data_IF_142055408773
#
_entry.id   IF_142055408773
#
_cell.length_a   1.000
_cell.length_b   1.000
_cell.length_c   1.000
_cell.angle_alpha   90.00
_cell.angle_beta   90.00
_cell.angle_gamma   90.00
#
_symmetry.space_group_name_H-M   'P 1'
#
loop_
_entity.id
_entity.type
_entity.pdbx_description
1 polymer ?
#
# COMPACT_ATOMS: atom_id res chain seq x y z
N UNK A 1 7.25 -27.82 0.46
CA UNK A 1 6.47 -28.21 0.15
C UNK A 1 5.38 -28.11 1.45
N UNK A 2 4.22 -27.30 1.31
CA UNK A 2 3.64 -26.95 2.42
C UNK A 2 2.30 -26.48 1.80
N UNK A 3 1.12 -26.89 1.22
CA UNK A 3 -0.44 -27.38 1.84
C UNK A 3 -1.20 -25.79 1.38
N UNK A 4 -1.26 -25.57 0.70
CA UNK A 4 -3.03 -26.19 0.25
C UNK A 4 -4.33 -26.46 1.12
N UNK A 5 -4.68 -25.28 1.74
CA UNK A 5 -6.07 -25.39 2.55
C UNK A 5 -7.36 -24.07 2.39
N UNK A 6 -7.76 -24.24 0.92
CA UNK A 6 -8.50 -23.35 0.88
C UNK A 6 -9.79 -23.53 -0.28
N UNK A 7 -9.38 -24.62 -0.53
CA UNK A 7 -10.71 -24.93 -1.23
C UNK A 7 -11.53 -25.77 -0.38
N UNK A 8 -13.13 -25.48 -0.68
CA UNK A 8 -14.49 -25.59 0.01
C UNK A 8 -14.80 -25.82 1.49
N UNK A 9 -15.72 -24.23 0.85
CA UNK A 9 -16.55 -23.80 1.88
C UNK A 9 -17.83 -22.88 0.73
N UNK A 10 -18.25 -23.11 -0.82
CA UNK A 10 -18.57 -22.39 -1.34
C UNK A 10 -19.36 -23.51 -2.57
N UNK A 11 -20.12 -24.54 -1.88
CA UNK A 11 -21.57 -25.01 -2.63
C UNK A 11 -22.13 -25.75 -2.34
N UNK A 12 -23.38 -25.23 -2.58
CA UNK A 12 -24.81 -25.87 -2.90
C UNK A 12 -25.82 -25.05 -2.47
N UNK A 13 -26.98 -25.31 -3.90
CA UNK A 13 -28.43 -24.88 -3.74
C UNK A 13 -28.70 -23.82 -3.99
N UNK A 14 -29.45 -23.06 -5.44
CA UNK A 14 -30.41 -23.58 -6.37
C UNK A 14 -31.17 -22.37 -6.05
N UNK A 15 -31.22 -21.98 -7.23
CA UNK A 15 -32.53 -21.66 -8.20
C UNK A 15 -33.52 -20.07 -7.71
N UNK A 16 -34.23 -19.72 -8.81
CA UNK A 16 -34.33 -17.87 -9.01
C UNK A 16 -35.51 -18.05 -8.90
N UNK A 17 -36.13 -17.16 -8.25
CA UNK A 17 -37.44 -16.33 -8.22
C UNK A 17 -37.63 -14.78 -8.65
N UNK A 18 -38.07 -14.83 -9.85
CA UNK A 18 -38.10 -13.36 -10.87
C UNK A 18 -39.71 -12.98 -9.54
N UNK A 19 -40.10 -12.23 -9.90
CA UNK A 19 -41.16 -11.28 -9.25
C UNK A 19 -40.90 -9.94 -9.75
N UNK A 20 -41.88 -9.26 -10.56
CA UNK A 20 -41.90 -8.30 -10.99
C UNK A 20 -42.83 -7.57 -9.95
N UNK A 21 -42.34 -6.28 -9.69
CA UNK A 21 -42.81 -5.41 -8.93
C UNK A 21 -42.44 -3.95 -9.06
N UNK A 22 -43.30 -3.74 -10.26
CA UNK A 22 -43.11 -2.02 -10.90
C UNK A 22 -43.44 -1.27 -9.34
N UNK A 23 -42.71 -0.31 -9.63
CA UNK A 23 -42.71 0.63 -8.28
C UNK A 23 -41.56 1.72 -8.57
N UNK A 24 -42.50 2.72 -9.46
CA UNK A 24 -41.64 4.20 -9.76
C UNK A 24 -41.18 4.32 -8.71
N UNK A 25 -40.09 4.77 -8.52
CA UNK A 25 -39.16 5.06 -6.66
C UNK A 25 -38.29 6.02 -7.47
N UNK A 26 -38.75 7.33 -7.15
CA UNK A 26 -37.47 8.45 -7.55
C UNK A 26 -35.78 8.33 -7.42
N UNK A 27 -35.22 8.35 -8.23
CA UNK A 27 -33.52 8.33 -8.06
C UNK A 27 -33.12 8.64 -6.58
N UNK A 28 -33.51 8.54 -5.87
CA UNK A 28 -32.35 8.90 -4.49
C UNK A 28 -31.21 8.51 -4.81
N UNK A 29 -30.34 9.73 -4.34
CA UNK A 29 -28.73 9.98 -4.70
C UNK A 29 -28.36 8.65 -3.96
N UNK A 30 -27.73 8.07 -4.78
CA UNK A 30 -26.61 6.70 -4.22
C UNK A 30 -25.50 7.08 -2.73
N UNK A 31 -26.11 6.94 -1.70
CA UNK A 31 -25.18 7.58 -0.62
C UNK A 31 -24.00 6.46 -1.17
N UNK A 32 -22.68 7.43 -1.34
CA UNK A 32 -21.40 6.87 -1.68
C UNK A 32 -21.26 5.56 -0.73
N UNK A 33 -21.06 4.11 -1.60
CA UNK A 33 -20.71 3.64 -1.47
C UNK A 33 -18.55 3.50 -1.28
N UNK A 34 -18.06 4.03 -0.22
CA UNK A 34 -16.99 4.38 -0.30
C UNK A 34 -16.01 2.81 -0.45
N UNK A 35 -15.13 3.07 -1.76
CA UNK A 35 -14.53 1.97 -1.93
C UNK A 35 -13.55 1.55 -0.48
N UNK A 36 -13.78 0.26 -0.49
CA UNK A 36 -13.03 0.11 1.14
C UNK A 36 -11.86 -0.38 1.08
N UNK A 37 -10.91 -0.10 -0.24
CA UNK A 37 -9.72 0.14 -0.20
C UNK A 37 -8.73 1.39 -0.21
N UNK A 38 -9.87 2.24 -0.50
CA UNK A 38 -9.25 3.65 -0.53
C UNK A 38 -9.71 4.81 0.68
N UNK A 39 -10.55 3.32 1.65
CA UNK A 39 -10.69 4.05 2.73
C UNK A 39 -9.49 3.54 4.18
N UNK A 40 -9.31 2.21 3.71
CA UNK A 40 -7.98 1.43 4.02
C UNK A 40 -6.95 2.15 3.96
N UNK A 41 -6.51 3.17 2.79
CA UNK A 41 -5.60 3.65 2.38
C UNK A 41 -5.56 4.88 3.17
N UNK A 42 -6.18 5.69 3.07
CA UNK A 42 -6.65 6.83 4.07
C UNK A 42 -6.31 6.76 5.26
N UNK A 43 -6.69 5.46 6.26
CA UNK A 43 -6.74 5.12 7.11
C UNK A 43 -5.26 5.25 7.27
N UNK A 44 -4.36 4.44 6.36
CA UNK A 44 -2.78 3.75 6.30
C UNK A 44 -2.00 5.42 6.07
N UNK A 45 -2.59 6.31 5.66
CA UNK A 45 -2.38 7.84 5.39
C UNK A 45 -2.10 8.83 6.44
N UNK A 46 -3.18 8.61 7.12
CA UNK A 46 -3.12 9.37 8.61
C UNK A 46 -2.63 8.58 9.61
N UNK A 47 -1.93 7.30 9.50
CA UNK A 47 -1.29 6.53 10.53
C UNK A 47 0.20 7.22 10.18
N UNK A 48 0.68 7.33 9.05
CA UNK A 48 1.97 8.05 8.42
C UNK A 48 2.23 9.40 8.89
N UNK A 49 1.00 10.15 8.74
CA UNK A 49 0.93 11.82 9.26
C UNK A 49 1.14 11.83 11.08
N UNK A 50 0.66 10.82 11.30
CA UNK A 50 1.07 10.85 13.28
C UNK A 50 2.29 10.33 13.47
N UNK A 51 2.92 9.26 12.73
CA UNK A 51 3.91 8.88 12.87
C UNK A 51 4.88 10.16 12.63
N UNK A 52 4.84 10.19 11.76
CA UNK A 52 5.90 11.46 11.21
C UNK A 52 5.99 12.62 11.68
N UNK A 53 4.91 13.07 12.62
CA UNK A 53 4.49 14.19 13.96
C UNK A 53 4.95 13.77 15.80
N UNK A 54 5.31 12.38 15.27
CA UNK A 54 5.73 11.90 16.62
C UNK A 54 7.23 12.08 17.07
N UNK A 55 7.41 11.42 15.35
CA UNK A 55 9.19 11.34 15.28
C UNK A 55 9.92 12.75 15.60
N UNK A 56 8.72 13.61 14.59
CA UNK A 56 9.56 15.46 14.90
C UNK A 56 9.42 15.69 16.24
N UNK A 57 8.10 15.58 16.86
CA UNK A 57 7.87 16.17 18.51
C UNK A 57 9.14 15.28 19.02
N UNK A 58 9.20 13.94 18.64
CA UNK A 58 10.80 13.42 19.67
C UNK A 58 12.31 13.57 19.09
N UNK A 59 12.38 14.93 17.83
CA UNK A 59 13.44 14.47 17.13
C UNK A 59 14.90 14.91 18.70
N UNK A 60 14.60 16.07 18.91
CA UNK A 60 15.54 16.19 19.82
C UNK A 60 16.53 15.12 20.80
N UNK A 61 15.01 13.62 21.06
CA UNK A 61 15.69 12.58 21.26
C UNK A 61 16.71 11.67 20.60
N UNK A 62 16.48 12.12 19.35
CA UNK A 62 17.21 10.89 18.38
C UNK A 62 18.74 11.17 18.08
N UNK A 63 19.67 10.62 17.83
CA UNK A 63 20.65 10.99 17.37
C UNK A 63 20.42 11.64 15.92
N UNK A 64 20.85 12.44 15.00
CA UNK A 64 20.73 13.41 13.69
C UNK A 64 20.44 11.90 12.20
N UNK A 65 21.65 11.07 12.80
CA UNK A 65 21.75 9.93 11.47
C UNK A 65 20.67 9.30 11.87
N UNK A 66 19.81 8.84 12.81
CA UNK A 66 18.39 8.23 13.07
C UNK A 66 17.32 8.90 12.88
N UNK A 67 17.44 10.36 13.25
CA UNK A 67 16.39 11.48 12.50
C UNK A 67 15.96 11.09 11.07
N UNK A 68 17.70 11.15 10.60
CA UNK A 68 17.30 11.35 9.06
C UNK A 68 17.20 10.16 8.41
N UNK A 69 17.48 8.70 8.75
CA UNK A 69 16.91 7.92 8.06
C UNK A 69 15.39 7.46 8.05
N UNK A 70 14.46 7.95 9.49
CA UNK A 70 13.44 7.93 9.44
C UNK A 70 12.58 8.63 8.69
N UNK A 71 13.22 10.31 8.51
CA UNK A 71 12.47 11.04 7.85
C UNK A 71 12.33 10.25 6.33
N UNK A 72 13.72 10.25 5.94
CA UNK A 72 13.82 9.62 4.29
C UNK A 72 12.80 8.35 4.27
N UNK A 73 12.72 7.00 5.34
CA UNK A 73 11.97 6.27 5.10
C UNK A 73 10.43 6.57 4.67
N UNK A 74 9.97 7.79 5.87
CA UNK A 74 8.66 8.44 6.12
C UNK A 74 8.31 9.02 4.28
N UNK A 75 9.21 9.64 4.07
CA UNK A 75 9.34 10.43 2.18
C UNK A 75 8.80 9.06 1.67
N UNK A 76 9.61 7.92 1.51
CA UNK A 76 9.67 6.79 0.86
C UNK A 76 8.25 6.48 0.91
N UNK A 77 7.91 6.19 2.08
CA UNK A 77 6.02 5.83 2.27
C UNK A 77 5.10 6.67 1.85
N UNK A 78 5.33 8.21 2.00
CA UNK A 78 4.22 8.90 1.85
C UNK A 78 4.70 9.20 0.22
N UNK A 79 5.54 9.22 -1.10
CA UNK A 79 5.62 8.80 -2.24
C UNK A 79 4.81 7.93 -2.39
N UNK A 80 5.10 6.41 -1.75
CA UNK A 80 4.67 5.22 -2.36
C UNK A 80 2.94 5.42 -1.90
N UNK A 81 2.50 5.83 -0.91
CA UNK A 81 1.29 5.41 -0.93
C UNK A 81 0.47 6.74 -1.90
N UNK A 82 1.04 7.90 -2.38
CA UNK A 82 0.75 9.06 -3.43
C UNK A 82 0.75 8.11 -4.83
N UNK A 83 1.73 7.06 -4.80
CA UNK A 83 1.20 6.75 -6.27
C UNK A 83 0.23 5.52 -6.11
N UNK A 84 -0.39 4.63 -4.96
CA UNK A 84 -0.84 3.32 -4.77
C UNK A 84 -2.30 4.31 -4.87
N UNK A 85 -2.52 5.79 -4.12
CA UNK A 85 -3.76 6.15 -4.37
C UNK A 85 -4.50 6.47 -5.95
N UNK A 86 -3.30 6.30 -7.22
CA UNK A 86 -3.77 6.83 -8.36
C UNK A 86 -3.69 5.62 -9.11
N UNK A 87 -2.74 4.82 -9.20
CA UNK A 87 -2.59 3.30 -9.31
C UNK A 87 -3.52 1.97 -9.12
N UNK A 88 -3.74 2.10 -7.35
CA UNK A 88 -4.47 0.76 -7.26
C UNK A 88 -2.55 -0.06 -6.85
N UNK A 89 -3.01 -0.98 -5.97
CA UNK A 89 -2.31 -2.11 -5.11
C UNK A 89 -3.37 -2.92 -4.69
N UNK A 90 -2.35 -4.45 -4.63
CA UNK A 90 -2.55 -5.57 -4.70
C UNK A 90 -3.33 -5.20 -3.20
N UNK A 91 -3.92 -6.12 -1.93
CA UNK A 91 -4.36 -6.41 -1.08
C UNK A 91 -3.08 -6.56 0.06
N UNK A 92 -2.01 -7.63 -0.54
CA UNK A 92 -0.94 -7.89 0.42
C UNK A 92 0.13 -6.64 0.40
N UNK A 93 -0.25 -5.79 -0.77
CA UNK A 93 0.65 -4.62 -0.89
C UNK A 93 0.34 -3.80 -0.17
N UNK A 94 -0.85 -3.64 0.10
CA UNK A 94 -1.43 -2.23 1.23
C UNK A 94 -1.49 -3.03 2.40
N UNK A 95 -1.66 -4.12 2.66
CA UNK A 95 -1.78 -4.76 4.26
C UNK A 95 -0.07 -4.62 4.84
N UNK A 96 0.78 -5.11 3.95
CA UNK A 96 2.26 -4.45 4.11
C UNK A 96 2.84 -3.13 4.50
N UNK A 97 2.30 -2.09 3.61
CA UNK A 97 2.46 -1.12 3.44
C UNK A 97 1.98 -0.48 4.88
N UNK A 98 0.47 -0.58 5.36
CA UNK A 98 -0.20 -0.86 6.27
C UNK A 98 1.18 -1.17 8.04
N UNK A 99 1.01 -2.36 7.80
CA UNK A 99 1.92 -3.02 8.91
C UNK A 99 3.65 -2.11 8.81
N UNK A 100 3.87 -1.97 7.99
CA UNK A 100 5.27 -1.11 7.91
C UNK A 100 5.49 0.32 9.06
N UNK A 101 4.13 0.42 8.62
CA UNK A 101 3.79 2.17 9.41
C UNK A 101 2.94 1.99 11.05
N UNK A 102 2.23 1.09 11.31
CA UNK A 102 1.77 0.73 12.13
C UNK A 102 2.54 0.08 13.47
N UNK A 103 3.09 -0.86 12.47
CA UNK A 103 3.48 -2.46 13.85
C UNK A 103 5.59 -1.74 13.44
N UNK A 104 6.11 -2.39 12.17
CA UNK A 104 7.48 -2.21 11.83
C UNK A 104 8.44 -0.83 12.20
N UNK A 105 7.91 -0.11 12.00
CA UNK A 105 8.82 1.54 12.38
C UNK A 105 8.63 1.49 13.84
N UNK A 106 7.11 2.13 14.29
CA UNK A 106 7.19 2.53 15.30
C UNK A 106 7.48 1.77 16.47
N UNK A 107 7.48 0.38 16.72
CA UNK A 107 7.82 -0.71 17.74
C UNK A 107 9.58 0.02 17.91
N UNK A 108 10.68 -0.76 16.76
CA UNK A 108 12.32 -0.04 17.04
C UNK A 108 12.30 1.21 17.75
N UNK A 109 11.30 2.35 17.00
CA UNK A 109 11.62 3.50 17.99
C UNK A 109 11.35 3.85 19.07
N UNK A 110 10.36 3.64 19.77
CA UNK A 110 9.64 3.33 20.94
C UNK A 110 10.79 2.85 21.86
N UNK A 111 10.68 1.51 21.08
CA UNK A 111 12.02 0.70 22.49
C UNK A 111 13.32 1.49 22.36
N UNK A 112 13.75 2.34 21.46
CA UNK A 112 14.50 2.90 21.37
C UNK A 112 14.57 4.12 22.34
N UNK A 113 13.78 4.90 22.28
CA UNK A 113 13.07 6.08 23.02
C UNK A 113 12.88 5.74 24.71
N UNK A 114 12.77 4.71 25.01
CA UNK A 114 12.46 3.54 26.31
C UNK A 114 13.90 4.10 27.15
N UNK A 115 15.23 3.94 26.16
CA UNK A 115 16.66 3.62 26.75
C UNK A 115 16.95 5.18 27.43
N UNK A 116 17.84 4.52 28.08
CA UNK A 116 18.39 5.81 28.94
C UNK A 116 19.75 6.62 27.80
N UNK A 117 19.61 8.10 28.45
CA UNK A 117 20.58 8.89 27.24
C UNK A 117 21.83 8.46 27.05
N UNK A 118 22.95 7.26 28.11
CA UNK A 118 23.65 7.47 27.59
C UNK A 118 23.64 5.68 26.59
N UNK A 119 22.67 5.27 26.51
CA UNK A 119 22.74 3.97 25.44
C UNK A 119 22.27 4.78 23.66
N UNK A 120 22.02 5.98 23.90
CA UNK A 120 21.28 6.86 23.22
C UNK A 120 22.59 7.90 22.52
N UNK A 121 23.35 7.27 22.15
CA UNK A 121 25.03 8.42 21.70
C UNK A 121 24.52 7.13 20.28
N UNK A 122 25.81 8.31 19.49
CA UNK A 122 25.92 7.82 18.48
C UNK A 122 26.76 6.30 17.87
N UNK A 123 27.64 6.24 18.83
CA UNK A 123 28.22 5.27 18.44
C UNK A 123 27.99 4.08 19.36
N UNK A 124 26.59 3.78 20.53
CA UNK A 124 26.20 3.09 20.78
C UNK A 124 26.01 2.04 20.17
N UNK A 125 25.89 0.75 20.81
CA UNK A 125 25.46 -0.62 19.53
C UNK A 125 23.87 -0.60 19.78
N UNK A 126 23.15 -0.02 20.16
CA UNK A 126 22.26 0.21 20.38
C UNK A 126 21.31 1.45 19.36
N UNK A 127 22.01 2.47 19.45
CA UNK A 127 21.93 3.19 17.83
C UNK A 127 22.46 2.54 16.20
N UNK A 128 23.71 1.29 16.55
CA UNK A 128 24.04 0.68 15.13
C UNK A 128 23.03 -0.01 15.21
N UNK A 129 22.25 -1.19 15.63
CA UNK A 129 20.97 -1.82 15.42
C UNK A 129 19.69 -1.20 15.61
N UNK A 130 19.54 -0.30 15.77
CA UNK A 130 18.33 0.41 15.13
C UNK A 130 18.35 0.89 13.98
N UNK A 131 20.11 1.23 13.58
CA UNK A 131 19.74 1.77 12.05
C UNK A 131 19.94 1.03 11.35
N UNK A 132 20.65 -0.36 10.97
CA UNK A 132 20.08 -1.51 10.45
C UNK A 132 19.16 -2.20 10.43
N UNK A 133 18.55 -1.90 11.59
CA UNK A 133 16.61 -2.20 11.08
C UNK A 133 16.03 -0.93 10.20
N UNK A 134 16.27 0.14 10.40
CA UNK A 134 16.29 1.19 9.78
C UNK A 134 16.00 0.75 8.01
N UNK A 135 17.37 0.26 7.93
CA UNK A 135 18.01 0.07 6.53
C UNK A 135 17.37 -1.07 5.82
N UNK A 136 17.09 -2.24 6.36
CA UNK A 136 15.91 -3.35 6.41
C UNK A 136 14.43 -2.96 5.75
N UNK A 137 14.11 -1.85 6.69
CA UNK A 137 12.68 -1.35 6.18
C UNK A 137 12.69 -0.45 5.19
N UNK A 138 13.83 0.52 5.19
CA UNK A 138 14.25 1.13 3.87
C UNK A 138 13.85 0.78 2.57
N UNK A 139 15.13 -0.88 2.85
CA UNK A 139 14.84 -1.99 1.57
C UNK A 139 13.57 -2.47 1.22
N UNK A 140 13.23 -2.68 2.73
CA UNK A 140 11.55 -3.47 2.10
C UNK A 140 10.19 -2.34 1.83
N UNK A 141 10.72 -0.95 1.77
CA UNK A 141 9.83 -0.11 1.35
C UNK A 141 10.36 0.24 -0.38
N UNK A 142 11.65 0.24 -0.43
CA UNK A 142 11.94 0.56 -2.10
C UNK A 142 11.35 -0.71 -2.70
N UNK A 143 11.57 -1.87 -2.29
CA UNK A 143 10.98 -3.17 -2.90
C UNK A 143 9.46 -3.49 -3.26
N UNK A 144 8.55 -2.78 -2.08
CA UNK A 144 7.07 -2.86 -2.43
C UNK A 144 7.51 -1.53 -3.00
N UNK A 145 7.97 -0.28 -3.54
CA UNK A 145 7.21 1.01 -4.53
C UNK A 145 7.66 0.13 -6.21
N UNK A 146 8.99 -0.19 -6.22
CA UNK A 146 8.81 -1.04 -7.17
C UNK A 146 7.82 -2.55 -8.07
N UNK A 147 7.44 -3.17 -6.94
CA UNK A 147 7.04 -4.26 -7.06
C UNK A 147 5.58 -3.52 -7.36
N UNK A 148 4.79 -2.15 -6.85
CA UNK A 148 3.43 -1.49 -6.68
C UNK A 148 3.89 -1.13 -8.53
N UNK A 149 4.65 -0.17 -9.07
CA UNK A 149 5.22 0.47 -10.22
C UNK A 149 5.12 -0.92 -11.45
N UNK A 150 5.94 -1.59 -11.14
CA UNK A 150 5.81 -2.74 -12.57
C UNK A 150 4.82 -3.96 -12.61
N UNK A 151 3.91 -4.08 -11.42
CA UNK A 151 2.67 -4.54 -11.34
C UNK A 151 1.70 -3.74 -12.49
N UNK A 152 1.67 -2.47 -12.10
CA UNK A 152 0.90 -0.99 -12.64
C UNK A 152 1.23 -1.34 -14.34
N UNK A 153 2.14 -1.36 -14.49
CA UNK A 153 3.02 -1.08 -16.26
C UNK A 153 2.92 -2.58 -17.02
N UNK A 154 2.88 -3.29 -16.26
CA UNK A 154 2.38 -5.14 -16.51
C UNK A 154 0.89 -5.03 -16.52
N UNK A 155 0.00 -4.39 -16.11
CA UNK A 155 -1.51 -4.57 -16.39
C UNK A 155 -1.46 -3.54 -17.92
N UNK A 156 -1.08 -2.36 -17.84
CA UNK A 156 -1.54 -1.44 -18.67
C UNK A 156 -0.60 -2.15 -20.17
N UNK A 157 0.52 -2.89 -20.23
CA UNK A 157 0.82 -3.19 -21.43
C UNK A 157 -0.08 -4.66 -21.96
N UNK A 158 -0.46 -5.50 -21.08
CA UNK A 158 -2.01 -6.34 -21.22
C UNK A 158 -3.16 -5.78 -21.53
N UNK A 159 -3.33 -4.50 -21.09
CA UNK A 159 -4.24 -3.93 -22.06
C UNK A 159 -4.22 -3.58 -22.88
N UNK A 160 -3.36 -2.30 -23.38
CA UNK A 160 -2.54 -2.15 -24.50
C UNK A 160 -2.69 -3.18 -25.42
N UNK A 161 -2.22 -4.23 -25.87
CA UNK A 161 -2.41 -5.28 -26.69
C UNK A 161 -3.49 -6.02 -26.86
N UNK A 162 -4.67 -5.85 -25.57
CA UNK A 162 -5.67 -6.22 -25.68
C UNK A 162 -6.64 -5.04 -26.53
N UNK A 163 -5.95 -4.10 -26.25
CA UNK A 163 -6.89 -3.15 -27.79
C UNK A 163 -6.72 -3.09 -28.37
N UNK A 164 -4.99 -3.22 -29.01
CA UNK A 164 -4.65 -3.65 -30.29
C UNK A 164 -5.13 -4.74 -30.87
N UNK A 165 -5.34 -6.11 -30.67
CA UNK A 165 -5.95 -7.36 -30.88
C UNK A 165 -7.90 -6.73 -31.08
N UNK A 166 -7.60 -5.87 -30.57
CA UNK A 166 -9.63 -5.85 -30.50
C UNK A 166 -9.69 -4.85 -31.72
N UNK A 167 -9.24 -4.08 -31.79
CA UNK A 167 -9.26 -2.93 -32.83
C UNK A 167 -8.44 -3.10 -34.17
N UNK A 168 -7.73 -4.08 -34.50
CA UNK A 168 -6.90 -4.78 -35.80
C UNK A 168 -6.63 -4.00 -36.40
N UNK A 169 -5.76 -2.76 -35.81
CA UNK A 169 -5.85 -1.59 -37.03
C UNK A 169 -4.52 -1.79 -38.10
N UNK A 170 -4.16 -2.94 -38.40
CA UNK A 170 -4.14 -3.74 -39.65
C UNK A 170 -4.88 -4.16 -40.82
N UNK A 171 -6.32 -3.70 -40.20
CA UNK A 171 -7.09 -4.83 -41.38
C UNK A 171 -7.72 -3.89 -41.87
N UNK A 172 -7.60 -2.56 -42.09
CA UNK A 172 -8.23 -1.02 -42.92
C UNK A 172 -7.37 -1.24 -44.27
N UNK A 173 -6.78 -2.05 -44.90
CA UNK A 173 -6.43 -1.85 -46.47
C UNK A 173 -7.81 -1.18 -46.91
N UNK A 174 -8.13 0.06 -47.02
CA UNK A 174 -8.64 0.25 -48.51
C UNK A 174 -8.53 -0.07 -49.29
N UNK A 175 -8.63 -1.40 -50.04
CA UNK A 175 -8.65 -1.53 -51.61
C UNK A 175 -9.36 -0.27 -52.36
N UNK A 176 -8.79 0.59 -52.85
CA UNK A 176 -9.63 1.30 -53.71
C UNK A 176 -9.39 0.75 -55.16
N UNK A 177 -11.37 0.72 -55.19
CA UNK A 177 -11.65 0.56 -56.40
C UNK A 177 -11.22 1.69 -57.77
#
# INVERSE_FOLDING_TARGET
>A
MVAKFLGSLFGSGSDPRSAAGSGEGQPEPASGSADPAAEELAVTKAALHDLRRTVLGKGAELPTLVLSQVLQLLDTLGALIGYIERSGASTEQRVLLNAVITDYMPSPLHTYLLLGRPARTVDSAQTTGLLEQLDTLHSTARNLDHQVRTGAITELAVHGQFLRDKFNVDGLRLEGH
#
